data_IF_279853624416
#
_entry.id   IF_279853624416
#
_cell.length_a   1.000
_cell.length_b   1.000
_cell.length_c   1.000
_cell.angle_alpha   90.00
_cell.angle_beta   90.00
_cell.angle_gamma   90.00
#
_symmetry.space_group_name_H-M   'P 1'
#
loop_
_entity.id
_entity.type
_entity.pdbx_description
1 polymer ?
#
# COMPACT_ATOMS: atom_id res chain seq x y z
N UNK A 1 31.88 6.59 18.23
CA UNK A 1 32.21 4.85 17.77
C UNK A 1 31.52 4.48 18.99
N UNK A 2 30.19 3.79 18.59
CA UNK A 2 29.66 3.01 19.25
C UNK A 2 29.78 1.51 18.65
N UNK A 3 30.28 1.09 20.06
CA UNK A 3 30.71 -0.50 19.95
C UNK A 3 29.58 -0.84 21.04
N UNK A 4 29.32 -1.95 19.77
CA UNK A 4 27.60 -3.07 20.18
C UNK A 4 28.78 -4.15 20.85
N UNK A 5 28.68 -3.98 22.34
CA UNK A 5 29.15 -5.42 23.16
C UNK A 5 28.25 -6.19 23.14
N UNK A 6 28.88 -7.37 22.65
CA UNK A 6 28.01 -8.87 22.83
C UNK A 6 27.94 -9.23 24.37
N UNK A 7 26.90 -10.43 24.90
CA UNK A 7 27.05 -11.01 26.33
C UNK A 7 28.43 -12.09 26.51
N UNK A 8 29.47 -11.88 25.83
CA UNK A 8 30.93 -12.83 25.34
C UNK A 8 31.66 -11.81 25.53
N UNK A 9 31.81 -10.38 25.85
CA UNK A 9 32.81 -9.48 25.42
C UNK A 9 33.50 -9.40 23.72
N UNK A 10 33.19 -10.42 22.74
CA UNK A 10 33.47 -10.13 21.36
C UNK A 10 32.78 -8.21 21.20
N UNK A 11 33.43 -7.76 20.44
CA UNK A 11 33.20 -6.75 19.58
C UNK A 11 32.70 -6.74 18.01
N UNK A 12 31.65 -6.55 17.76
CA UNK A 12 31.25 -7.78 16.37
C UNK A 12 31.94 -6.20 15.20
N UNK A 13 32.14 -6.53 14.23
CA UNK A 13 32.64 -4.95 13.43
C UNK A 13 31.19 -4.69 12.62
N UNK A 14 30.65 -3.48 13.08
CA UNK A 14 29.58 -3.07 12.76
C UNK A 14 29.63 -2.33 11.32
N UNK A 15 28.97 -2.90 10.54
CA UNK A 15 29.13 -3.01 9.01
C UNK A 15 28.22 -1.82 8.82
N UNK A 16 28.89 -0.53 8.48
CA UNK A 16 28.34 0.45 7.73
C UNK A 16 27.85 -0.19 6.61
N UNK A 17 26.60 0.69 6.15
CA UNK A 17 26.25 0.35 4.67
C UNK A 17 26.58 1.41 3.91
N UNK A 18 27.21 1.25 2.78
CA UNK A 18 27.45 1.86 1.32
C UNK A 18 26.10 2.62 1.16
N UNK A 19 26.16 3.13 0.38
CA UNK A 19 24.82 3.85 -0.72
C UNK A 19 24.35 2.60 -1.83
N UNK A 20 25.03 1.61 -2.40
CA UNK A 20 25.04 0.54 -2.70
C UNK A 20 24.02 -0.44 -2.27
N UNK A 21 24.82 -0.50 -1.08
CA UNK A 21 24.28 -1.77 -0.26
C UNK A 21 22.65 -1.40 0.66
N UNK A 22 22.69 0.02 0.57
CA UNK A 22 21.16 0.41 0.92
C UNK A 22 20.31 0.43 -0.14
N UNK A 23 20.65 0.83 -1.23
CA UNK A 23 19.89 0.86 -2.66
C UNK A 23 19.52 -1.16 -3.11
N UNK A 24 20.25 -1.88 -2.92
CA UNK A 24 20.24 -3.36 -2.95
C UNK A 24 19.18 -4.08 -2.11
N UNK A 25 19.11 -3.32 -0.49
CA UNK A 25 18.57 -3.70 0.41
C UNK A 25 17.18 -3.17 -0.13
N UNK A 26 16.95 -2.31 -0.62
CA UNK A 26 15.72 -1.62 -0.84
C UNK A 26 14.84 -1.87 -2.15
N UNK A 27 15.57 -2.94 -3.15
CA UNK A 27 15.16 -3.27 -4.67
C UNK A 27 14.31 -4.15 -4.53
N UNK A 28 13.45 -5.20 -3.46
CA UNK A 28 12.85 -5.84 -3.09
C UNK A 28 11.05 -4.71 -3.59
N UNK A 29 11.69 -3.83 -2.34
CA UNK A 29 10.41 -3.21 -2.42
C UNK A 29 9.91 -2.31 -3.98
N UNK A 30 11.17 -2.11 -4.90
CA UNK A 30 10.65 -1.65 -6.36
C UNK A 30 9.91 -3.16 -6.79
N UNK A 31 10.48 -4.04 -6.60
CA UNK A 31 9.66 -5.15 -7.13
C UNK A 31 8.52 -5.31 -7.20
N UNK A 32 7.88 -5.50 -5.41
CA UNK A 32 6.84 -5.56 -4.84
C UNK A 32 5.94 -4.40 -5.50
N UNK A 33 6.23 -2.67 -5.18
CA UNK A 33 5.34 -1.74 -5.47
C UNK A 33 5.20 -1.57 -7.25
N UNK A 34 6.28 -2.37 -7.63
CA UNK A 34 5.69 -2.66 -9.05
C UNK A 34 4.61 -3.56 -9.48
N UNK A 35 4.47 -4.42 -8.62
CA UNK A 35 3.36 -5.62 -8.62
C UNK A 35 1.99 -4.92 -8.18
N UNK A 36 2.13 -4.46 -6.81
CA UNK A 36 1.17 -4.44 -5.77
C UNK A 36 0.07 -3.49 -6.40
N UNK A 37 0.62 -2.17 -7.31
CA UNK A 37 -0.02 -1.40 -7.31
C UNK A 37 -0.68 -1.23 -8.55
N UNK A 38 0.00 -1.51 -10.17
CA UNK A 38 -0.90 -1.88 -11.44
C UNK A 38 -1.64 -3.04 -11.12
N UNK A 39 -1.21 -3.78 -10.58
CA UNK A 39 -2.01 -5.08 -10.14
C UNK A 39 -3.45 -5.36 -10.14
N UNK A 40 -3.89 -4.71 -8.79
CA UNK A 40 -4.94 -4.98 -8.58
C UNK A 40 -5.81 -3.56 -8.75
N UNK A 41 -4.96 -2.45 -9.36
CA UNK A 41 -5.96 -1.66 -9.91
C UNK A 41 -6.53 -1.47 -11.43
N UNK A 42 -5.00 -1.73 -12.12
CA UNK A 42 -5.64 -2.26 -13.85
C UNK A 42 -5.94 -3.70 -14.00
N UNK A 43 -4.60 -4.65 -13.94
CA UNK A 43 -4.80 -6.16 -14.51
C UNK A 43 -6.07 -6.70 -13.74
N UNK A 44 -6.35 -6.79 -12.62
CA UNK A 44 -7.54 -7.21 -11.74
C UNK A 44 -9.13 -6.87 -12.44
N UNK A 45 -9.10 -5.42 -12.44
CA UNK A 45 -10.75 -4.96 -12.79
C UNK A 45 -10.78 -5.34 -14.30
N UNK A 46 -9.74 -5.43 -15.01
CA UNK A 46 -9.57 -5.69 -16.43
C UNK A 46 -9.82 -7.55 -16.65
N UNK A 47 -9.35 -8.26 -15.83
CA UNK A 47 -9.80 -9.87 -16.03
C UNK A 47 -11.20 -9.99 -15.37
N UNK A 48 -11.41 -9.19 -14.31
CA UNK A 48 -12.81 -9.72 -14.33
C UNK A 48 -13.55 -8.90 -14.80
N UNK A 49 -13.73 -8.04 -15.64
CA UNK A 49 -14.94 -7.57 -17.04
C UNK A 49 -14.51 -8.65 -17.72
N UNK A 50 -13.56 -8.86 -18.02
CA UNK A 50 -13.44 -10.06 -19.64
C UNK A 50 -14.19 -11.44 -18.97
N UNK A 51 -14.30 -12.16 -17.69
CA UNK A 51 -14.86 -12.68 -17.16
C UNK A 51 -16.97 -12.93 -16.73
N UNK A 52 -16.90 -11.32 -15.96
CA UNK A 52 -17.98 -11.09 -16.03
C UNK A 52 -18.16 -9.83 -16.26
N UNK A 53 -18.97 -10.03 -17.76
CA UNK A 53 -19.70 -8.13 -18.54
C UNK A 53 -20.27 -7.65 -17.56
N UNK A 54 -21.12 -8.32 -16.74
CA UNK A 54 -22.34 -7.94 -16.21
C UNK A 54 -22.04 -7.68 -14.37
N UNK A 55 -22.26 -6.75 -13.54
CA UNK A 55 -21.84 -6.88 -12.14
C UNK A 55 -20.11 -6.95 -11.82
N UNK A 56 -19.40 -6.55 -12.23
CA UNK A 56 -18.15 -7.28 -12.81
C UNK A 56 -17.57 -5.70 -11.19
N UNK A 57 -18.33 -4.61 -10.99
CA UNK A 57 -17.87 -4.36 -9.99
C UNK A 57 -17.94 -4.98 -8.60
N UNK A 58 -18.83 -5.79 -8.33
CA UNK A 58 -19.10 -6.81 -7.13
C UNK A 58 -17.98 -7.96 -7.63
N UNK A 59 -17.64 -8.51 -8.25
CA UNK A 59 -16.41 -9.34 -8.54
C UNK A 59 -14.85 -9.02 -8.30
N UNK A 60 -14.92 -7.58 -8.66
CA UNK A 60 -14.12 -6.47 -8.25
C UNK A 60 -13.40 -6.50 -6.82
N UNK A 61 -14.81 -5.86 -6.18
CA UNK A 61 -15.10 -6.01 -4.57
C UNK A 61 -14.30 -7.33 -3.86
N UNK A 62 -15.25 -8.52 -4.48
CA UNK A 62 -15.13 -9.58 -4.07
C UNK A 62 -13.40 -9.94 -4.22
N UNK A 63 -12.75 -9.99 -4.96
CA UNK A 63 -11.73 -10.60 -5.44
C UNK A 63 -10.58 -9.20 -4.57
N UNK A 64 -10.86 -8.12 -4.34
CA UNK A 64 -10.19 -7.34 -3.61
C UNK A 64 -10.15 -7.42 -2.30
N UNK A 65 -11.19 -7.87 -1.69
CA UNK A 65 -11.38 -8.35 -0.73
C UNK A 65 -10.72 -9.85 0.44
N UNK A 66 -10.77 -10.89 -0.99
CA UNK A 66 -9.97 -11.76 -0.22
C UNK A 66 -8.64 -11.75 -0.63
N UNK A 67 -8.38 -10.78 -1.36
CA UNK A 67 -7.00 -10.38 -1.37
C UNK A 67 -6.43 -9.85 -0.06
N UNK A 68 -6.86 -8.59 0.31
CA UNK A 68 -7.06 -8.15 1.15
C UNK A 68 -6.98 -8.49 2.65
N UNK A 69 -7.51 -9.88 2.83
CA UNK A 69 -8.02 -10.30 3.83
C UNK A 69 -6.64 -11.69 4.06
N UNK A 70 -6.04 -11.80 2.70
CA UNK A 70 -4.50 -12.19 2.99
C UNK A 70 -3.29 -11.34 3.66
N UNK A 71 -3.32 -10.12 3.21
CA UNK A 71 -2.72 -8.88 3.46
C UNK A 71 -2.77 -8.94 4.76
N UNK A 72 -3.89 -8.91 5.32
CA UNK A 72 -3.89 -8.95 6.74
C UNK A 72 -3.41 -9.81 7.66
N UNK A 73 -3.87 -11.34 7.36
CA UNK A 73 -3.86 -12.59 7.91
C UNK A 73 -2.39 -12.98 7.86
N UNK A 74 -1.74 -12.87 6.97
CA UNK A 74 -0.26 -13.75 6.10
C UNK A 74 0.99 -13.26 6.96
N UNK A 75 0.57 -11.39 7.21
CA UNK A 75 2.08 -11.10 7.52
C UNK A 75 2.44 -11.28 9.11
N UNK A 76 1.67 -11.04 9.98
CA UNK A 76 1.60 -11.83 11.25
C UNK A 76 2.04 -12.94 11.62
N UNK A 77 1.30 -13.97 10.52
CA UNK A 77 1.98 -15.71 10.75
C UNK A 77 3.13 -15.77 10.30
N UNK A 78 3.45 -15.12 9.64
CA UNK A 78 4.90 -15.30 8.89
C UNK A 78 5.93 -14.54 9.67
N UNK A 79 5.40 -13.29 10.10
CA UNK A 79 6.53 -12.62 10.97
C UNK A 79 6.62 -13.49 12.44
N UNK A 80 5.71 -13.77 13.17
CA UNK A 80 6.05 -15.16 14.05
C UNK A 80 6.68 -16.34 13.88
N UNK A 81 6.60 -16.71 12.34
CA UNK A 81 7.01 -18.43 12.21
C UNK A 81 8.81 -18.06 11.84
N UNK A 82 8.90 -16.64 11.10
CA UNK A 82 10.24 -16.58 10.87
C UNK A 82 11.05 -16.37 11.69
N UNK A 83 10.33 -15.60 12.65
CA UNK A 83 11.17 -15.75 14.27
C UNK A 83 11.15 -16.73 14.96
N UNK A 84 11.04 -17.94 14.84
CA UNK A 84 11.39 -19.27 15.11
C UNK A 84 12.25 -20.11 14.55
N UNK A 85 12.45 -19.71 13.24
CA UNK A 85 13.33 -20.64 12.10
C UNK A 85 14.36 -20.13 12.50
N UNK A 86 15.66 -21.06 12.75
CA UNK A 86 17.55 -21.05 13.12
C UNK A 86 17.51 -22.03 11.35
N UNK A 87 18.26 -20.71 10.47
CA UNK A 87 18.31 -21.54 9.29
C UNK A 87 20.00 -20.88 8.86
N UNK A 88 20.74 -21.82 8.26
CA UNK A 88 21.87 -21.46 8.13
C UNK A 88 22.11 -20.23 6.61
N UNK A 89 21.33 -19.95 6.55
CA UNK A 89 20.59 -18.81 5.47
C UNK A 89 20.05 -17.49 6.12
N UNK A 90 20.03 -17.46 7.14
CA UNK A 90 19.05 -16.49 8.04
C UNK A 90 17.91 -16.76 8.20
N UNK A 91 17.35 -16.00 9.01
CA UNK A 91 15.77 -16.43 9.23
C UNK A 91 14.39 -15.96 8.65
N UNK A 92 14.78 -14.96 7.74
CA UNK A 92 13.93 -13.95 6.80
C UNK A 92 14.12 -14.68 5.34
N UNK A 93 15.54 -14.63 4.87
CA UNK A 93 15.75 -14.80 3.57
C UNK A 93 15.01 -15.96 3.35
N UNK A 94 14.74 -17.26 4.28
CA UNK A 94 14.49 -18.67 2.83
C UNK A 94 12.59 -17.93 2.81
N UNK A 95 12.14 -17.26 3.81
CA UNK A 95 10.62 -16.92 3.45
C UNK A 95 10.39 -15.91 1.97
N UNK A 96 11.53 -14.68 2.28
CA UNK A 96 11.55 -13.86 1.16
C UNK A 96 11.58 -14.43 -0.28
N UNK A 97 12.73 -16.00 -0.74
CA UNK A 97 12.91 -16.67 -1.59
C UNK A 97 11.40 -17.61 -1.99
N UNK A 98 11.28 -18.31 -1.08
CA UNK A 98 10.19 -18.89 -1.02
C UNK A 98 8.72 -18.39 -1.95
N UNK A 99 8.61 -17.18 -0.92
CA UNK A 99 7.64 -16.62 -1.12
C UNK A 99 7.21 -15.98 -2.53
N UNK A 100 8.60 -15.25 -2.75
CA UNK A 100 8.93 -14.78 -4.12
C UNK A 100 8.15 -15.78 -5.14
N UNK A 101 9.17 -16.86 -4.99
CA UNK A 101 9.01 -17.94 -6.06
C UNK A 101 7.58 -18.46 -5.88
N UNK A 102 6.77 -18.95 -5.07
CA UNK A 102 5.38 -19.16 -5.18
C UNK A 102 4.46 -18.06 -5.55
N UNK A 103 4.57 -16.69 -5.24
CA UNK A 103 4.51 -15.72 -5.87
C UNK A 103 4.08 -15.63 -6.87
N UNK A 104 5.39 -15.96 -8.26
CA UNK A 104 5.72 -15.59 -9.26
C UNK A 104 4.88 -17.50 -9.88
N UNK A 105 4.92 -18.15 -9.10
CA UNK A 105 3.92 -19.56 -9.59
C UNK A 105 2.25 -18.86 -9.90
N UNK A 106 2.01 -17.83 -8.22
CA UNK A 106 0.60 -17.17 -8.52
C UNK A 106 -0.17 -16.53 -9.62
N UNK A 107 1.01 -15.39 -10.03
CA UNK A 107 1.15 -14.73 -11.31
C UNK A 107 0.90 -15.41 -12.47
N UNK A 108 1.51 -16.03 -12.80
CA UNK A 108 1.70 -17.21 -13.82
C UNK A 108 0.12 -18.13 -13.95
N UNK A 109 -0.29 -18.61 -12.90
CA UNK A 109 -1.50 -18.85 -12.43
C UNK A 109 -2.84 -18.06 -12.78
N UNK A 110 -2.42 -16.97 -12.98
CA UNK A 110 -3.38 -15.60 -13.58
C UNK A 110 -3.38 -15.50 -15.04
N UNK A 111 -2.02 -15.06 -15.19
CA UNK A 111 -1.38 -14.97 -16.37
C UNK A 111 -2.61 -15.47 -17.47
N UNK A 112 -2.43 -17.31 -17.34
CA UNK A 112 -2.78 -17.96 -18.06
C UNK A 112 -4.44 -18.50 -17.78
N UNK A 113 -4.95 -18.12 -17.16
CA UNK A 113 -6.44 -18.54 -16.54
C UNK A 113 -7.10 -18.47 -17.36
N UNK A 114 -7.72 -19.68 -18.01
CA UNK A 114 -8.72 -19.47 -18.50
C UNK A 114 -10.53 -19.12 -18.02
N UNK A 115 -10.42 -19.11 -17.10
CA UNK A 115 -11.68 -18.72 -16.30
C UNK A 115 -11.52 -18.16 -14.89
N UNK A 116 -12.92 -17.69 -14.39
CA UNK A 116 -12.43 -16.83 -13.23
C UNK A 116 -12.12 -17.45 -12.07
N UNK A 117 -12.37 -18.64 -11.46
CA UNK A 117 -11.69 -19.74 -10.54
C UNK A 117 -10.40 -19.75 -10.62
N UNK A 118 -9.80 -19.94 -11.91
CA UNK A 118 -8.43 -20.26 -12.24
C UNK A 118 -7.93 -18.83 -11.75
N UNK A 119 -8.29 -17.76 -12.17
CA UNK A 119 -7.72 -16.65 -11.92
C UNK A 119 -7.71 -16.32 -10.00
N UNK A 120 -8.76 -16.30 -10.14
CA UNK A 120 -8.72 -15.95 -8.39
C UNK A 120 -7.85 -17.15 -7.32
N UNK A 121 -7.95 -18.32 -8.05
CA UNK A 121 -6.48 -19.44 -7.40
C UNK A 121 -5.44 -18.91 -7.62
N UNK A 122 -5.22 -18.41 -8.74
CA UNK A 122 -3.30 -17.65 -9.00
C UNK A 122 -3.80 -16.27 -8.03
N UNK A 123 -4.71 -15.56 -7.80
CA UNK A 123 -4.64 -14.73 -6.82
C UNK A 123 -4.57 -14.64 -5.62
N UNK A 124 -4.92 -16.20 -4.95
CA UNK A 124 -5.00 -16.33 -3.36
C UNK A 124 -3.67 -16.74 -3.22
N UNK A 125 -2.86 -17.74 -4.78
CA UNK A 125 -1.35 -18.14 -4.18
C UNK A 125 -0.29 -16.64 -4.17
N UNK A 126 -0.74 -15.80 -5.37
CA UNK A 126 -0.02 -14.44 -4.96
C UNK A 126 0.03 -13.81 -3.71
N UNK A 127 -1.54 -13.74 -3.64
CA UNK A 127 -1.65 -12.97 -2.36
C UNK A 127 -1.11 -13.61 -0.87
N UNK A 128 -0.75 -15.10 -0.50
CA UNK A 128 -1.05 -15.50 0.46
C UNK A 128 1.08 -15.89 0.30
N UNK A 129 1.89 -15.43 -0.97
CA UNK A 129 3.15 -15.84 -1.14
C UNK A 129 4.22 -14.66 -1.11
N UNK A 130 3.60 -13.18 -1.67
CA UNK A 130 4.06 -11.88 -1.78
C UNK A 130 3.77 -11.70 -0.79
N UNK A 131 2.75 -11.69 0.41
CA UNK A 131 2.77 -10.69 1.77
C UNK A 131 3.45 -11.92 2.68
N UNK A 132 3.77 -12.72 2.69
CA UNK A 132 4.79 -13.49 3.38
C UNK A 132 6.13 -13.06 2.92
N UNK A 133 6.67 -12.82 1.72
CA UNK A 133 7.69 -12.56 1.18
C UNK A 133 8.14 -10.67 1.85
N UNK A 134 7.04 -9.60 1.45
CA UNK A 134 6.69 -8.54 2.22
C UNK A 134 7.23 -8.89 3.90
N UNK A 135 6.54 -9.62 4.16
CA UNK A 135 6.86 -9.55 5.96
C UNK A 135 8.08 -10.01 6.18
N UNK A 136 8.50 -10.84 5.71
CA UNK A 136 10.53 -11.00 5.91
C UNK A 136 10.92 -10.14 5.71
N UNK A 137 10.89 -9.50 4.61
CA UNK A 137 11.59 -8.26 4.05
C UNK A 137 11.32 -7.17 4.79
N UNK A 138 10.20 -6.56 5.23
CA UNK A 138 10.03 -5.71 6.38
C UNK A 138 11.01 -5.59 7.49
N UNK A 139 10.91 -6.60 7.69
CA UNK A 139 11.33 -7.03 9.03
C UNK A 139 12.90 -7.47 8.92
N UNK A 140 13.46 -7.97 8.04
CA UNK A 140 15.06 -7.93 7.84
C UNK A 140 15.71 -6.68 7.76
N UNK A 141 15.30 -5.23 7.46
CA UNK A 141 15.74 -4.24 7.70
C UNK A 141 16.31 -3.86 8.71
N UNK A 142 15.37 -3.87 10.08
CA UNK A 142 15.71 -3.40 11.59
C UNK A 142 16.91 -4.69 12.13
N UNK A 143 16.56 -5.54 11.43
CA UNK A 143 18.06 -6.72 11.73
C UNK A 143 19.51 -6.65 11.26
N UNK A 144 19.63 -5.92 10.13
CA UNK A 144 20.77 -5.64 9.36
C UNK A 144 21.34 -4.36 9.33
N UNK A 145 20.77 -3.31 9.31
CA UNK A 145 20.86 -1.89 9.19
C UNK A 145 21.21 -1.39 10.38
N UNK A 146 22.10 -0.40 10.71
CA UNK A 146 22.62 0.08 11.81
C UNK A 146 21.87 1.16 12.28
N UNK A 147 21.45 1.26 13.67
CA UNK A 147 20.17 2.30 14.01
C UNK A 147 20.36 3.79 13.49
N UNK A 148 21.84 3.65 13.33
CA UNK A 148 21.84 5.40 12.85
C UNK A 148 21.75 5.64 11.62
N UNK A 149 21.62 4.61 10.51
CA UNK A 149 22.07 4.72 9.06
C UNK A 149 20.05 4.55 8.85
N UNK A 150 18.88 4.26 9.91
CA UNK A 150 17.45 4.12 9.37
C UNK A 150 17.36 4.93 8.44
N UNK A 151 17.35 6.17 8.75
CA UNK A 151 17.31 7.46 8.23
C UNK A 151 17.21 7.38 6.53
N UNK A 152 18.27 7.63 6.00
CA UNK A 152 19.31 6.88 4.98
C UNK A 152 17.96 5.43 4.36
N UNK A 153 18.34 4.64 5.12
CA UNK A 153 17.91 3.38 4.54
C UNK A 153 15.82 3.48 3.59
N UNK A 154 15.23 4.28 5.09
CA UNK A 154 14.32 4.58 4.80
C UNK A 154 13.49 5.64 3.53
N UNK A 155 14.82 6.82 3.39
CA UNK A 155 14.77 7.63 1.87
C UNK A 155 15.10 6.18 0.77
N UNK A 156 16.00 5.75 1.30
CA UNK A 156 15.69 4.44 -0.67
C UNK A 156 14.71 3.64 -1.00
N UNK A 157 14.24 3.16 0.76
CA UNK A 157 13.07 2.59 0.28
C UNK A 157 11.69 3.07 -0.19
N UNK A 158 11.65 4.59 0.18
CA UNK A 158 10.74 5.21 -0.30
C UNK A 158 10.92 5.56 -2.02
N UNK A 159 11.79 6.02 -2.20
CA UNK A 159 12.44 5.99 -3.50
C UNK A 159 12.42 4.62 -4.61
N UNK A 160 12.39 4.21 -4.21
CA UNK A 160 12.73 2.08 -4.39
C UNK A 160 10.64 2.04 -4.90
N UNK A 161 10.06 2.47 -3.51
CA UNK A 161 8.32 2.24 -3.95
C UNK A 161 7.66 3.15 -4.65
N UNK A 162 8.12 4.46 -4.59
CA UNK A 162 7.96 5.14 -6.05
C UNK A 162 8.20 4.86 -7.57
N UNK A 163 9.72 4.88 -7.60
CA UNK A 163 9.83 4.34 -9.00
C UNK A 163 8.75 2.96 -9.21
N UNK A 164 8.95 2.02 -8.54
CA UNK A 164 8.48 0.74 -8.92
C UNK A 164 6.96 1.01 -8.73
N UNK A 165 6.56 1.77 -8.48
CA UNK A 165 4.83 2.41 -8.59
C UNK A 165 4.90 2.92 -9.78
N UNK A 166 5.65 4.49 -10.20
CA UNK A 166 5.64 4.73 -11.39
C UNK A 166 5.70 3.73 -12.83
N UNK A 167 6.77 3.11 -12.56
CA UNK A 167 7.06 2.31 -13.65
C UNK A 167 6.59 0.93 -13.84
N UNK A 168 5.83 0.52 -12.89
CA UNK A 168 4.62 -0.11 -13.17
C UNK A 168 3.91 -0.23 -13.67
N UNK A 169 2.77 1.28 -13.32
CA UNK A 169 1.80 2.11 -14.17
C UNK A 169 2.04 2.18 -15.51
N UNK A 170 3.60 2.91 -15.44
CA UNK A 170 3.94 3.26 -17.51
C UNK A 170 3.95 1.83 -18.05
N UNK A 171 4.44 -0.06 -17.84
CA UNK A 171 4.64 -0.40 -18.07
C UNK A 171 3.49 -1.18 -18.55
N UNK A 172 2.24 -1.26 -17.49
CA UNK A 172 1.53 -1.60 -17.36
C UNK A 172 0.61 -0.75 -18.75
N UNK A 173 0.74 0.42 -18.74
CA UNK A 173 -0.28 1.07 -19.64
C UNK A 173 0.37 0.87 -21.12
N UNK A 174 1.41 0.48 -21.43
CA UNK A 174 2.09 0.49 -22.82
C UNK A 174 1.54 -1.46 -23.55
N UNK A 175 1.55 -2.34 -22.33
CA UNK A 175 0.50 -3.26 -22.95
C UNK A 175 -0.37 -3.61 -22.79
N UNK A 176 -1.27 -2.55 -22.09
CA UNK A 176 -2.79 -2.42 -22.43
C UNK A 176 -3.01 -1.27 -23.89
N UNK A 177 -2.13 -0.53 -24.03
CA UNK A 177 -2.69 -0.01 -25.94
C UNK A 177 -2.29 -1.06 -26.31
N UNK A 178 -1.92 -2.34 -26.54
CA UNK A 178 -1.77 -3.58 -27.56
C UNK A 178 -2.79 -4.44 -27.05
N UNK A 179 -3.56 -3.68 -26.28
CA UNK A 179 -4.30 -4.96 -25.73
C UNK A 179 -3.98 -6.30 -24.98
N UNK A 180 -2.65 -6.17 -24.03
CA UNK A 180 -1.87 -7.21 -23.96
C UNK A 180 -1.37 -7.33 -22.21
N UNK A 181 -2.45 -6.47 -21.32
CA UNK A 181 -2.83 -6.22 -20.18
C UNK A 181 -2.18 -7.45 -19.26
N UNK A 182 -2.24 -8.80 -19.77
CA UNK A 182 -2.12 -9.91 -19.09
C UNK A 182 -0.76 -10.16 -18.16
N UNK A 183 0.34 -9.50 -19.87
CA UNK A 183 1.59 -9.59 -20.09
C UNK A 183 1.91 -8.98 -18.99
N UNK A 184 1.44 -8.00 -18.59
CA UNK A 184 2.30 -7.44 -16.99
C UNK A 184 2.53 -8.08 -16.30
N UNK A 185 1.97 -9.33 -15.88
CA UNK A 185 2.24 -10.39 -14.95
C UNK A 185 3.80 -10.92 -15.17
N UNK A 186 3.49 -10.84 -16.37
CA UNK A 186 5.18 -11.91 -16.78
C UNK A 186 6.15 -10.75 -16.34
N UNK A 187 6.13 -9.73 -16.66
CA UNK A 187 7.22 -8.61 -16.43
C UNK A 187 7.12 -8.30 -14.81
N UNK A 188 6.05 -8.38 -14.10
CA UNK A 188 5.94 -8.28 -12.78
C UNK A 188 6.81 -9.65 -11.61
N UNK A 189 6.39 -10.58 -12.38
CA UNK A 189 7.08 -11.94 -12.24
C UNK A 189 8.81 -11.84 -12.61
N UNK A 190 9.54 -11.13 -13.55
CA UNK A 190 11.04 -10.87 -13.97
C UNK A 190 11.17 -9.50 -13.36
N UNK A 191 10.72 -8.85 -12.47
CA UNK A 191 10.92 -7.46 -11.50
C UNK A 191 11.03 -7.86 -10.35
N UNK A 192 9.96 -9.09 -10.02
CA UNK A 192 10.39 -9.54 -8.58
C UNK A 192 11.46 -10.36 -8.39
N UNK A 193 11.87 -11.17 -9.66
CA UNK A 193 13.02 -12.48 -9.37
C UNK A 193 14.05 -11.22 -9.08
N UNK A 194 14.28 -10.72 -10.47
CA UNK A 194 15.80 -9.39 -10.50
C UNK A 194 15.76 -8.75 -9.04
N UNK A 195 14.24 -8.29 -8.63
CA UNK A 195 14.74 -7.46 -7.49
C UNK A 195 14.95 -8.20 -5.81
N UNK A 196 14.68 -9.68 -5.91
CA UNK A 196 15.13 -10.48 -4.86
C UNK A 196 16.87 -10.65 -5.23
N UNK A 197 17.12 -10.23 -5.66
CA UNK A 197 18.61 -11.03 -5.91
C UNK A 197 19.59 -10.04 -5.12
N UNK A 198 19.86 -8.87 -5.14
CA UNK A 198 20.28 -7.64 -4.85
C UNK A 198 19.80 -7.65 -3.63
N UNK A 199 18.71 -7.79 -2.81
CA UNK A 199 17.99 -8.09 -1.40
C UNK A 199 18.99 -9.15 -0.39
N UNK A 200 18.95 -10.12 -1.33
CA UNK A 200 19.58 -11.42 -0.56
C UNK A 200 21.23 -11.05 -0.41
N UNK A 201 21.54 -10.64 -1.24
CA UNK A 201 22.91 -10.26 -1.24
C UNK A 201 23.39 -8.83 -0.33
N UNK A 202 22.63 -7.81 -0.21
CA UNK A 202 22.56 -6.68 1.03
C UNK A 202 22.40 -7.30 2.36
N UNK A 203 21.36 -8.60 2.30
CA UNK A 203 21.05 -8.99 3.91
C UNK A 203 21.80 -10.37 4.68
N UNK A 204 23.19 -10.56 3.58
CA UNK A 204 24.47 -11.22 4.21
C UNK A 204 24.39 -11.32 5.61
N UNK A 205 24.46 -10.50 6.05
CA UNK A 205 24.64 -10.21 7.26
C UNK A 205 23.61 -10.66 8.53
N UNK A 206 22.61 -10.99 8.14
CA UNK A 206 21.25 -11.36 8.57
C UNK A 206 21.90 -12.69 9.88
N UNK A 207 21.82 -12.47 10.96
CA UNK A 207 21.71 -13.33 11.93
C UNK A 207 23.66 -13.43 12.78
N UNK A 208 23.85 -12.28 12.45
CA UNK A 208 25.21 -11.65 13.08
C UNK A 208 24.66 -11.01 14.01
N UNK A 209 23.45 -10.13 14.38
CA UNK A 209 23.30 -9.70 15.46
C UNK A 209 22.50 -10.68 16.77
N UNK A 210 22.38 -11.08 17.81
CA UNK A 210 21.95 -11.10 18.86
C UNK A 210 20.72 -10.70 18.89
N UNK A 211 19.66 -11.27 18.88
CA UNK A 211 18.08 -10.95 19.21
C UNK A 211 17.18 -11.76 20.11
N UNK A 212 17.63 -10.20 21.31
CA UNK A 212 16.56 -10.73 22.42
C UNK A 212 15.20 -10.96 21.95
N UNK A 213 14.64 -12.41 22.12
CA UNK A 213 13.05 -13.17 21.98
C UNK A 213 12.50 -12.35 23.50
N UNK A 214 11.63 -11.42 22.76
CA UNK A 214 10.70 -11.09 24.49
C UNK A 214 9.42 -12.31 24.75
N UNK A 215 9.66 -12.25 26.06
CA UNK A 215 8.35 -13.65 26.27
C UNK A 215 7.33 -12.71 25.66
N UNK A 216 6.45 -13.60 24.91
CA UNK A 216 5.22 -13.06 24.84
C UNK A 216 4.14 -13.68 25.80
N UNK A 217 3.08 -12.34 26.74
CA UNK A 217 1.84 -12.53 27.25
C UNK A 217 1.01 -13.24 26.85
N UNK A 218 0.23 -13.72 27.42
CA UNK A 218 -1.31 -14.20 27.05
C UNK A 218 -2.37 -13.45 25.79
N UNK A 219 -2.56 -14.25 24.87
CA UNK A 219 -3.25 -13.79 23.47
C UNK A 219 -3.93 -12.51 24.22
N UNK A 220 -4.92 -13.08 24.51
CA UNK A 220 -5.77 -11.67 24.68
C UNK A 220 -6.11 -10.59 25.52
N UNK A 221 -4.69 -10.35 26.60
CA UNK A 221 -4.09 -9.52 27.20
C UNK A 221 -3.04 -8.77 26.11
N UNK A 222 -2.15 -9.42 24.94
CA UNK A 222 -1.83 -8.82 24.19
C UNK A 222 -2.97 -7.74 23.07
N UNK A 223 -3.67 -8.60 22.70
CA UNK A 223 -5.32 -7.92 22.02
C UNK A 223 -5.37 -6.55 22.58
N UNK A 224 -5.83 -6.64 23.63
CA UNK A 224 -6.34 -5.46 24.63
C UNK A 224 -5.31 -4.54 24.39
N UNK A 225 -4.30 -4.86 24.96
CA UNK A 225 -2.65 -3.97 24.86
C UNK A 225 -2.38 -3.41 24.06
N UNK A 226 -2.76 -4.07 22.36
CA UNK A 226 -2.52 -3.95 21.13
C UNK A 226 -3.32 -2.57 20.61
N UNK A 227 -4.93 -2.88 21.25
CA UNK A 227 -5.59 -1.66 20.95
C UNK A 227 -6.06 -0.35 22.03
N UNK A 228 -5.17 -0.78 22.65
CA UNK A 228 -5.12 0.13 23.94
C UNK A 228 -4.86 1.75 23.33
N UNK A 229 -4.13 1.87 22.48
CA UNK A 229 -3.94 3.37 22.21
C UNK A 229 -4.69 3.96 20.98
N UNK A 230 -6.42 3.36 20.76
CA UNK A 230 -6.98 3.79 19.82
C UNK A 230 -7.88 4.39 20.97
N UNK A 231 -8.31 3.96 22.59
CA UNK A 231 -8.66 5.24 23.17
C UNK A 231 -7.96 5.90 24.24
N UNK A 232 -6.48 5.66 24.24
CA UNK A 232 -5.90 7.20 25.16
C UNK A 232 -5.45 8.61 24.14
N UNK A 233 -5.87 9.03 24.22
CA UNK A 233 -5.38 10.59 23.68
C UNK A 233 -5.36 10.74 22.39
N UNK A 234 -4.14 11.79 21.70
CA UNK A 234 -4.94 11.92 20.19
C UNK A 234 -4.37 10.87 19.19
N UNK A 235 -3.95 10.16 19.60
CA UNK A 235 -3.35 8.91 18.62
C UNK A 235 -4.70 8.23 18.18
N UNK A 236 -5.21 7.61 19.35
CA UNK A 236 -6.61 7.49 18.63
C UNK A 236 -7.39 7.96 17.50
N UNK A 237 -7.67 9.05 17.76
CA UNK A 237 -8.28 10.04 16.24
C UNK A 237 -7.30 10.25 15.13
N UNK A 238 -5.85 9.81 15.42
CA UNK A 238 -4.89 10.46 14.01
C UNK A 238 -5.60 8.59 13.25
N UNK A 239 -5.48 7.55 14.61
CA UNK A 239 -5.96 6.09 13.60
C UNK A 239 -7.31 6.91 13.11
N UNK A 240 -8.20 7.19 13.30
CA UNK A 240 -9.52 6.94 13.27
C UNK A 240 -9.35 7.55 11.68
N UNK A 241 -8.60 9.24 11.62
CA UNK A 241 -8.70 10.41 10.17
C UNK A 241 -7.85 9.23 9.51
N UNK A 242 -7.19 8.65 9.80
CA UNK A 242 -6.30 8.28 8.78
C UNK A 242 -7.40 6.81 8.11
N UNK A 243 -7.81 6.10 9.05
CA UNK A 243 -8.65 5.26 8.23
C UNK A 243 -9.93 5.84 7.12
N UNK A 244 -10.53 6.78 7.72
CA UNK A 244 -11.75 7.88 7.05
C UNK A 244 -10.26 8.17 5.40
N UNK A 245 -9.82 8.66 5.50
CA UNK A 245 -9.22 8.93 4.68
C UNK A 245 -8.68 7.58 3.84
N UNK A 246 -8.26 6.60 4.40
CA UNK A 246 -8.15 5.31 3.44
C UNK A 246 -9.05 4.72 2.86
N UNK A 247 -10.66 5.17 3.50
CA UNK A 247 -11.87 4.40 3.38
C UNK A 247 -12.15 5.28 1.80
N UNK A 248 -11.76 6.33 2.06
CA UNK A 248 -12.35 7.46 1.00
C UNK A 248 -12.01 7.05 -0.11
N UNK A 249 -9.90 6.65 -0.22
CA UNK A 249 -9.06 6.09 -1.20
C UNK A 249 -9.91 4.75 -1.74
N UNK A 250 -10.09 3.64 -1.25
CA UNK A 250 -10.87 2.48 -1.30
C UNK A 250 -11.79 2.04 -1.79
N UNK A 251 -12.56 3.51 -1.64
CA UNK A 251 -14.07 3.48 -2.22
C UNK A 251 -14.40 3.84 -3.70
N UNK A 252 -13.17 4.28 -4.58
CA UNK A 252 -13.56 4.56 -5.52
C UNK A 252 -11.91 3.87 -6.22
N UNK A 253 -10.74 4.00 -5.93
CA UNK A 253 -9.57 3.61 -6.37
C UNK A 253 -9.54 2.23 -7.40
N UNK A 254 -10.39 1.05 -6.84
CA UNK A 254 -10.58 -0.07 -7.61
C UNK A 254 -11.55 -0.28 -8.51
N UNK A 255 -11.87 0.95 -8.61
CA UNK A 255 -13.73 1.35 -9.95
C UNK A 255 -12.67 2.04 -10.84
N UNK A 256 -11.94 2.67 -10.49
CA UNK A 256 -11.38 4.00 -11.55
C UNK A 256 -12.07 3.25 -13.60
N UNK A 257 -10.94 2.11 -13.25
CA UNK A 257 -11.36 1.63 -14.39
C UNK A 257 -12.42 1.28 -15.16
N UNK A 258 -13.32 0.33 -14.61
CA UNK A 258 -14.82 0.75 -14.67
C UNK A 258 -15.62 2.10 -14.92
N UNK A 259 -15.40 3.15 -14.01
CA UNK A 259 -15.70 4.12 -14.48
C UNK A 259 -15.22 5.03 -15.51
N UNK A 260 -14.26 4.64 -15.68
CA UNK A 260 -13.71 5.52 -17.42
C UNK A 260 -14.05 4.54 -18.29
N UNK A 261 -14.31 3.42 -18.26
CA UNK A 261 -14.76 2.76 -19.15
C UNK A 261 -16.22 3.00 -19.69
N UNK A 262 -17.60 3.11 -18.21
CA UNK A 262 -19.12 3.34 -18.60
C UNK A 262 -19.41 4.97 -18.51
N UNK A 263 -18.29 5.43 -17.93
CA UNK A 263 -18.56 7.48 -17.60
C UNK A 263 -18.04 8.23 -18.30
N UNK A 264 -16.71 7.90 -18.32
CA UNK A 264 -15.71 8.46 -19.66
C UNK A 264 -16.27 8.22 -20.68
N UNK A 265 -16.28 7.12 -21.05
CA UNK A 265 -16.29 6.68 -22.57
C UNK A 265 -14.85 6.35 -22.87
N UNK A 266 -14.00 6.21 -22.52
CA UNK A 266 -12.83 6.24 -23.11
C UNK A 266 -12.47 4.14 -23.67
N UNK A 267 -11.92 4.97 -24.62
CA UNK A 267 -11.28 3.31 -26.19
C UNK A 267 -10.87 2.11 -25.10
N UNK A 268 -10.28 2.48 -24.31
CA UNK A 268 -8.94 1.67 -24.13
C UNK A 268 -8.84 2.39 -22.60
N UNK A 269 -9.43 1.58 -21.41
CA UNK A 269 -10.00 1.76 -20.16
C UNK A 269 -9.11 1.49 -19.47
N UNK A 270 -8.07 0.33 -19.67
CA UNK A 270 -7.05 -0.34 -18.66
C UNK A 270 -5.70 0.93 -19.16
N UNK A 271 -5.56 1.08 -20.17
CA UNK A 271 -4.26 2.13 -20.56
C UNK A 271 -4.55 3.24 -19.48
N UNK A 272 -5.75 4.13 -20.18
CA UNK A 272 -5.99 5.24 -19.65
C UNK A 272 -6.05 5.28 -17.53
N UNK A 273 -6.60 4.26 -17.51
CA UNK A 273 -6.71 4.06 -16.06
C UNK A 273 -5.37 4.21 -15.66
N UNK A 274 -4.19 3.38 -16.09
CA UNK A 274 -2.82 3.43 -15.92
C UNK A 274 -2.05 4.57 -15.94
N UNK A 275 -2.01 5.78 -17.14
CA UNK A 275 -1.95 6.73 -17.25
C UNK A 275 -2.50 7.80 -16.58
N UNK A 276 -3.51 7.63 -15.46
CA UNK A 276 -4.22 8.58 -14.32
C UNK A 276 -3.97 8.40 -13.43
N UNK A 277 -3.08 7.01 -13.15
CA UNK A 277 -2.52 6.92 -11.46
C UNK A 277 -0.87 6.97 -11.95
N UNK A 278 -0.33 6.82 -12.92
CA UNK A 278 0.93 7.32 -13.06
C UNK A 278 1.23 9.20 -13.25
N UNK A 279 -0.08 10.00 -13.58
CA UNK A 279 -0.26 10.95 -13.52
C UNK A 279 -0.23 11.32 -11.98
N UNK A 280 -1.24 10.43 -11.36
CA UNK A 280 -1.08 10.96 -10.31
C UNK A 280 -0.27 11.04 -9.31
N UNK A 281 0.55 9.61 -9.23
CA UNK A 281 1.62 9.12 -8.22
C UNK A 281 3.14 10.26 -9.21
N UNK A 282 2.89 10.77 -10.21
CA UNK A 282 3.99 11.96 -9.87
C UNK A 282 3.63 13.63 -9.71
N UNK A 283 2.35 13.90 -9.88
CA UNK A 283 1.96 14.88 -9.36
C UNK A 283 1.71 14.95 -7.65
N UNK A 284 2.55 13.68 -6.65
CA UNK A 284 2.13 13.56 -5.41
C UNK A 284 3.01 13.95 -4.92
N UNK A 285 4.80 13.53 -5.57
CA UNK A 285 5.99 13.72 -5.32
C UNK A 285 6.52 15.05 -4.65
N UNK A 286 6.41 15.92 -5.46
CA UNK A 286 6.97 17.08 -5.41
C UNK A 286 5.80 18.19 -3.98
N UNK A 287 4.73 18.21 -4.16
CA UNK A 287 3.95 18.17 -2.62
C UNK A 287 4.20 17.69 -1.67
N UNK A 288 4.16 16.12 -1.49
CA UNK A 288 4.92 15.33 -0.98
C UNK A 288 6.22 16.23 0.29
N UNK A 289 6.85 16.22 -0.42
CA UNK A 289 8.21 16.69 -0.31
C UNK A 289 8.31 18.24 0.26
N UNK A 290 7.42 18.94 -0.21
CA UNK A 290 7.47 20.37 0.04
C UNK A 290 6.10 20.18 1.36
N UNK A 291 5.49 19.50 1.48
CA UNK A 291 4.66 19.66 2.62
C UNK A 291 5.28 19.30 3.78
N UNK A 292 6.22 17.74 3.35
CA UNK A 292 7.11 17.95 4.33
C UNK A 292 7.81 18.62 5.69
N UNK A 293 8.42 19.27 5.05
CA UNK A 293 9.09 20.22 5.17
C UNK A 293 8.43 21.58 5.68
N UNK A 294 7.15 21.96 5.03
CA UNK A 294 6.36 23.30 5.73
C UNK A 294 5.98 23.00 6.31
N UNK A 295 5.12 21.57 6.62
CA UNK A 295 4.25 21.79 8.24
C UNK A 295 4.13 21.30 9.00
N UNK A 296 5.74 21.70 9.37
CA UNK A 296 6.25 21.77 10.61
C UNK A 296 6.33 23.53 11.24
N UNK A 297 6.27 24.16 10.25
CA UNK A 297 6.69 25.63 10.36
C UNK A 297 4.98 26.07 10.40
N UNK A 298 4.19 25.71 9.57
CA UNK A 298 2.79 26.23 9.33
C UNK A 298 1.76 25.27 10.12
N UNK A 299 1.89 24.56 10.88
CA UNK A 299 1.52 23.67 11.06
C UNK A 299 0.83 22.45 10.36
N UNK A 300 0.92 21.49 11.08
CA UNK A 300 0.62 20.26 10.32
C UNK A 300 -1.35 19.88 10.01
N UNK A 301 -1.98 20.28 10.43
CA UNK A 301 -3.54 20.34 10.36
C UNK A 301 -3.64 20.73 9.29
N UNK A 302 -3.53 22.24 8.95
CA UNK A 302 -3.26 23.22 7.87
C UNK A 302 -3.48 22.48 6.38
N UNK A 303 -2.40 21.49 6.28
CA UNK A 303 -1.87 20.38 5.44
C UNK A 303 -3.31 19.49 5.01
N UNK A 304 -3.48 18.43 6.21
CA UNK A 304 -4.78 17.84 6.16
C UNK A 304 -6.29 18.62 5.60
N UNK A 305 -6.28 19.70 6.04
CA UNK A 305 -7.42 20.84 5.70
C UNK A 305 -7.23 20.72 4.20
N UNK A 306 -6.06 20.70 3.50
CA UNK A 306 -5.97 21.31 2.34
C UNK A 306 -5.75 20.08 1.31
N UNK A 307 -5.55 18.80 2.03
CA UNK A 307 -5.20 17.91 1.04
C UNK A 307 -6.84 17.17 0.79
N UNK A 308 -7.82 17.47 2.18
CA UNK A 308 -9.35 16.86 2.10
C UNK A 308 -9.70 17.79 1.50
N UNK A 309 -9.83 19.08 1.06
CA UNK A 309 -10.49 20.06 0.40
C UNK A 309 -10.19 19.80 -1.14
N UNK A 310 -8.78 19.12 -1.51
CA UNK A 310 -9.19 19.02 -2.94
C UNK A 310 -9.46 17.55 -3.28
N UNK A 311 -9.12 16.67 -2.48
CA UNK A 311 -9.98 15.51 -2.94
C UNK A 311 -11.72 15.71 -2.56
N UNK A 312 -12.12 16.31 -1.97
CA UNK A 312 -13.57 16.34 -1.61
C UNK A 312 -13.80 16.87 -2.83
N UNK A 313 -13.21 18.10 -3.60
CA UNK A 313 -13.54 18.92 -4.73
C UNK A 313 -13.57 18.46 -6.04
N UNK A 314 -12.17 17.07 -5.85
CA UNK A 314 -12.39 16.28 -7.04
C UNK A 314 -13.26 15.17 -6.99
N UNK A 315 -13.83 15.03 -6.05
CA UNK A 315 -15.10 13.68 -6.40
C UNK A 315 -16.16 14.52 -6.24
N UNK A 316 -16.45 15.70 -5.95
CA UNK A 316 -17.76 16.18 -5.90
C UNK A 316 -17.62 17.08 -7.61
N UNK A 317 -16.56 16.93 -8.05
CA UNK A 317 -16.68 17.40 -9.62
C UNK A 317 -17.14 16.12 -10.27
N UNK A 318 -16.83 14.97 -10.09
CA UNK A 318 -17.14 13.75 -10.74
C UNK A 318 -18.62 13.41 -10.21
N UNK A 319 -18.76 14.02 -9.12
CA UNK A 319 -21.00 13.44 -8.59
C UNK A 319 -21.37 14.39 -9.71
N UNK A 320 -21.09 16.27 -9.93
CA UNK A 320 -22.12 16.84 -10.74
C UNK A 320 -21.48 17.00 -12.27
N UNK A 321 -20.49 16.74 -12.85
CA UNK A 321 -20.56 17.01 -13.96
C UNK A 321 -20.18 15.59 -14.73
N UNK A 322 -19.53 14.35 -14.42
CA UNK A 322 -19.38 13.68 -15.32
C UNK A 322 -18.70 13.72 -16.11
N UNK A 323 -17.51 13.84 -16.20
CA UNK A 323 -16.34 14.57 -17.48
C UNK A 323 -16.51 13.03 -18.20
N UNK A 324 -16.71 14.01 -19.47
CA UNK A 324 -16.19 12.73 -20.80
C UNK A 324 -14.78 13.67 -21.26
N UNK A 325 -14.08 14.46 -20.83
CA UNK A 325 -13.25 14.94 -21.32
C UNK A 325 -11.97 14.35 -20.77
N UNK A 326 -11.14 13.43 -21.56
CA UNK A 326 -9.86 13.04 -20.75
C UNK A 326 -9.06 13.93 -20.24
N UNK A 327 -8.57 15.07 -20.72
CA UNK A 327 -7.98 16.04 -20.63
C UNK A 327 -7.91 16.33 -18.85
N UNK A 328 -9.42 16.16 -18.88
CA UNK A 328 -10.21 17.07 -17.70
C UNK A 328 -10.23 16.35 -16.86
N UNK A 329 -10.10 14.88 -17.14
CA UNK A 329 -9.97 13.46 -15.99
C UNK A 329 -8.80 13.45 -15.53
N UNK A 330 -7.67 13.47 -16.69
CA UNK A 330 -6.33 13.38 -16.19
C UNK A 330 -5.79 14.85 -15.12
N UNK A 331 -6.13 16.19 -15.64
CA UNK A 331 -5.82 17.23 -14.51
C UNK A 331 -6.61 17.01 -13.37
N UNK A 332 -7.75 16.59 -13.05
CA UNK A 332 -8.03 16.27 -11.62
C UNK A 332 -7.14 14.78 -11.08
N UNK A 333 -6.64 14.05 -12.08
CA UNK A 333 -5.91 13.18 -11.68
C UNK A 333 -4.45 13.73 -10.82
N UNK A 334 -4.08 14.44 -11.37
CA UNK A 334 -2.95 15.45 -11.15
C UNK A 334 -3.56 16.53 -9.49
N UNK A 335 -4.79 17.01 -9.62
CA UNK A 335 -4.77 17.41 -8.06
C UNK A 335 -5.08 16.75 -7.17
N UNK A 336 -5.68 15.33 -7.70
CA UNK A 336 -5.67 14.64 -6.25
C UNK A 336 -4.54 14.02 -5.98
N UNK A 337 -3.48 13.83 -7.08
CA UNK A 337 -2.42 13.60 -6.63
C UNK A 337 -1.47 14.54 -6.10
N UNK A 338 -1.60 15.66 -6.12
CA UNK A 338 -1.46 17.40 -5.24
C UNK A 338 -1.88 16.95 -3.62
N UNK A 339 -3.17 16.98 -3.43
CA UNK A 339 -3.75 16.62 -2.19
C UNK A 339 -3.86 15.31 -1.51
N UNK A 340 -3.18 14.42 -2.61
CA UNK A 340 -2.71 13.19 -1.66
C UNK A 340 -1.22 13.21 -0.91
N UNK A 341 -0.70 13.50 -1.77
CA UNK A 341 0.77 14.34 -1.83
C UNK A 341 0.94 14.84 -0.44
N UNK A 342 0.16 15.62 -0.03
CA UNK A 342 0.36 16.84 0.75
C UNK A 342 -0.52 15.81 2.18
N UNK A 343 -1.31 15.25 2.31
CA UNK A 343 -1.92 14.13 3.32
C UNK A 343 -0.80 13.32 3.60
N UNK A 344 -0.36 12.69 2.56
CA UNK A 344 1.02 11.71 3.40
C UNK A 344 2.45 12.34 3.70
N UNK A 345 2.94 13.02 3.42
CA UNK A 345 3.63 13.90 4.12
C UNK A 345 3.48 14.16 5.42
N UNK A 346 2.42 14.63 5.79
CA UNK A 346 2.31 15.18 7.24
C UNK A 346 1.42 14.09 7.86
N UNK A 347 0.76 12.78 7.38
CA UNK A 347 0.23 11.72 7.89
C UNK A 347 0.76 10.72 9.05
N UNK A 348 2.04 10.45 8.29
CA UNK A 348 3.22 10.03 9.27
C UNK A 348 3.66 10.67 10.38
N UNK A 349 3.83 11.74 10.34
CA UNK A 349 4.16 12.58 11.16
C UNK A 349 3.34 12.99 12.33
N UNK A 350 1.97 12.93 12.05
CA UNK A 350 1.32 13.12 12.97
C UNK A 350 1.04 12.04 14.00
N UNK A 351 1.43 11.11 13.31
CA UNK A 351 1.23 9.60 14.04
C UNK A 351 2.78 9.38 14.74
N UNK A 352 3.80 10.08 14.35
CA UNK A 352 4.69 9.41 15.46
C UNK A 352 4.77 10.72 16.41
N UNK A 353 4.01 11.79 16.63
CA UNK A 353 4.00 13.15 17.39
C UNK A 353 3.24 12.84 18.35
N UNK A 354 2.51 11.88 17.99
CA UNK A 354 1.14 11.46 19.10
C UNK A 354 1.52 10.35 19.57
N UNK A 355 2.17 9.54 19.13
CA UNK A 355 2.62 8.04 19.78
C UNK A 355 2.39 8.67 21.41
N UNK A 356 1.34 7.40 22.09
CA UNK A 356 1.41 7.62 23.67
C UNK A 356 2.89 6.92 24.19
N UNK A 357 3.38 5.96 23.80
CA UNK A 357 4.40 5.51 25.03
C UNK A 357 5.42 5.17 23.38
N UNK A 358 6.41 6.18 23.90
CA UNK A 358 7.61 5.80 22.43
C UNK A 358 8.51 4.46 22.80
N UNK A 359 8.41 4.02 23.73
CA UNK A 359 9.00 2.70 24.14
C UNK A 359 8.44 1.63 23.44
N UNK A 360 7.07 1.65 23.12
CA UNK A 360 6.20 0.77 22.41
C UNK A 360 6.02 1.49 21.03
N UNK A 361 6.36 1.98 21.16
CA UNK A 361 6.22 2.97 19.07
C UNK A 361 5.82 1.49 18.18
N UNK A 362 6.54 0.60 18.16
CA UNK A 362 6.50 -0.41 16.93
C UNK A 362 5.33 -0.88 16.91
N UNK A 363 4.51 -1.34 17.88
CA UNK A 363 2.98 -1.85 18.65
C UNK A 363 2.12 -1.04 17.78
N UNK A 364 2.30 0.38 18.65
CA UNK A 364 1.51 1.61 17.98
C UNK A 364 1.24 2.28 16.50
N UNK A 365 3.11 1.97 15.52
CA UNK A 365 3.07 1.44 14.58
C UNK A 365 2.11 0.68 13.88
N UNK A 366 2.06 -0.82 13.81
CA UNK A 366 1.33 -1.62 13.63
C UNK A 366 -0.12 -1.33 13.34
N UNK A 367 -0.70 -0.62 14.50
CA UNK A 367 -2.19 -0.60 14.47
C UNK A 367 -2.19 0.75 13.47
N UNK A 368 -1.31 1.45 13.93
CA UNK A 368 -1.22 2.56 12.65
C UNK A 368 -1.16 2.00 10.99
N UNK A 369 -0.56 0.93 10.61
CA UNK A 369 -0.60 0.40 9.41
C UNK A 369 -1.71 -0.52 9.21
N UNK A 370 -2.72 -0.94 10.54
CA UNK A 370 -3.66 -1.93 10.21
C UNK A 370 -4.84 -0.47 10.38
N UNK A 371 -4.50 0.31 10.60
CA UNK A 371 -5.32 1.33 10.10
C UNK A 371 -5.85 2.15 8.46
N UNK A 372 -4.66 1.65 7.99
CA UNK A 372 -4.07 1.80 6.41
C UNK A 372 -5.00 0.30 5.72
N UNK A 373 -4.49 -0.64 5.83
CA UNK A 373 -4.93 -1.82 5.46
C UNK A 373 -6.55 -2.35 5.87
N UNK A 374 -6.75 -2.02 6.32
CA UNK A 374 -8.57 -2.80 7.04
C UNK A 374 -9.56 -1.41 6.01
N UNK A 375 -9.28 -0.57 6.00
CA UNK A 375 -10.64 -0.01 4.87
C UNK A 375 -9.79 -0.67 3.62
N UNK A 376 -8.76 -0.76 2.94
CA UNK A 376 -8.62 -1.46 1.83
C UNK A 376 -9.06 -2.98 1.38
N UNK A 377 -9.26 -3.62 2.76
CA UNK A 377 -9.79 -4.63 2.87
C UNK A 377 -11.43 -4.53 2.83
N UNK A 378 -12.11 -4.02 3.45
CA UNK A 378 -13.51 -3.90 3.20
C UNK A 378 -13.99 -3.21 2.63
N UNK A 379 -13.62 -1.88 2.28
CA UNK A 379 -14.53 -0.96 1.26
C UNK A 379 -14.89 -1.67 -0.08
N UNK A 380 -14.12 -1.83 -0.62
CA UNK A 380 -14.27 -2.17 -2.02
C UNK A 380 -15.21 -3.49 -2.23
N UNK A 381 -15.43 -4.55 -1.24
CA UNK A 381 -16.40 -5.48 -1.47
C UNK A 381 -17.74 -4.87 -1.21
N UNK A 382 -17.73 -3.78 -0.24
CA UNK A 382 -19.41 -3.06 0.09
C UNK A 382 -19.48 -2.41 -1.47
N UNK A 383 -18.52 -1.89 -1.91
CA UNK A 383 -18.39 -0.48 -2.78
C UNK A 383 -19.03 -1.23 -4.09
N UNK A 384 -18.16 -1.99 -4.26
CA UNK A 384 -18.77 -3.02 -5.99
C UNK A 384 -20.15 -3.19 -5.86
N UNK A 385 -20.79 -3.87 -4.45
CA UNK A 385 -22.11 -4.55 -4.90
C UNK A 385 -22.72 -3.15 -4.58
N UNK A 386 -22.20 -2.19 -3.96
CA UNK A 386 -23.67 -0.94 -4.45
C UNK A 386 -23.58 -0.40 -5.50
N UNK A 387 -22.21 -0.15 -6.12
CA UNK A 387 -22.29 0.26 -7.39
C UNK A 387 -23.02 -0.25 -8.33
N UNK A 388 -22.82 -2.04 -8.34
CA UNK A 388 -23.65 -2.53 -9.27
C UNK A 388 -25.17 -2.47 -9.20
N UNK A 389 -25.86 -2.31 -7.39
CA UNK A 389 -27.08 -2.87 -7.13
C UNK A 389 -27.50 -0.92 -8.34
N UNK A 390 -27.33 0.01 -7.77
CA UNK A 390 -27.41 1.41 -8.19
C UNK A 390 -27.21 1.47 -9.93
N UNK A 391 -26.32 0.84 -10.32
CA UNK A 391 -26.14 0.76 -11.34
C UNK A 391 -27.30 -0.06 -12.47
N UNK A 392 -27.71 -1.42 -11.63
CA UNK A 392 -29.36 -1.66 -12.56
C UNK A 392 -30.63 -0.74 -12.41
N UNK A 393 -30.69 0.20 -11.33
CA UNK A 393 -31.53 1.21 -10.69
C UNK A 393 -31.58 2.63 -11.80
N UNK A 394 -30.50 2.84 -12.46
CA UNK A 394 -30.16 3.90 -13.14
C UNK A 394 -28.83 3.55 -13.85
N UNK A 395 -28.47 3.68 -14.99
CA UNK A 395 -27.29 3.44 -15.85
C UNK A 395 -26.27 4.82 -14.95
N UNK A 396 -25.00 4.11 -14.54
CA UNK A 396 -23.99 5.10 -13.58
C UNK A 396 -24.22 6.02 -12.50
N UNK A 397 -25.40 4.98 -11.79
CA UNK A 397 -25.48 5.97 -10.66
C UNK A 397 -24.89 5.38 -9.66
N UNK A 398 -24.34 4.27 -9.43
CA UNK A 398 -23.81 3.55 -8.69
C UNK A 398 -22.38 4.12 -8.76
N UNK A 399 -21.58 5.23 -10.08
CA UNK A 399 -20.41 5.71 -9.22
C UNK A 399 -20.49 7.28 -8.75
N UNK A 400 -21.95 7.43 -8.50
CA UNK A 400 -22.27 9.03 -8.01
C UNK A 400 -22.43 8.70 -6.39
N UNK A 401 -22.70 7.31 -6.24
CA UNK A 401 -22.99 6.58 -4.57
C UNK A 401 -21.41 6.52 -4.01
N UNK A 402 -20.84 5.77 -4.72
CA UNK A 402 -19.21 5.68 -4.92
C UNK A 402 -18.57 6.76 -4.67
N UNK A 403 -18.54 8.23 -5.51
CA UNK A 403 -18.31 9.33 -4.83
C UNK A 403 -18.44 9.95 -3.57
N UNK A 404 -20.36 9.69 -3.52
CA UNK A 404 -20.87 10.30 -2.59
C UNK A 404 -19.75 9.34 -1.03
N UNK A 405 -19.41 8.39 -1.21
CA UNK A 405 -18.66 7.49 0.16
C UNK A 405 -17.15 8.18 -0.07
N UNK A 406 -16.80 8.47 -1.09
CA UNK A 406 -15.28 9.39 -1.02
C UNK A 406 -15.87 11.18 -0.29
N UNK A 407 -16.86 11.43 -0.29
CA UNK A 407 -16.62 12.60 0.26
C UNK A 407 -17.29 12.44 1.51
N UNK A 408 -18.23 11.70 2.02
CA UNK A 408 -18.49 11.55 3.21
C UNK A 408 -17.00 10.85 3.89
N UNK A 409 -16.35 10.17 3.55
CA UNK A 409 -15.27 9.83 4.46
C UNK A 409 -14.07 10.78 4.12
N UNK A 410 -13.93 11.58 2.97
CA UNK A 410 -13.35 12.69 3.25
C UNK A 410 -13.44 13.57 4.34
N UNK A 411 -14.62 14.33 4.53
CA UNK A 411 -15.28 15.26 4.98
C UNK A 411 -14.90 14.92 6.60
N UNK A 412 -15.16 13.12 7.12
CA UNK A 412 -14.87 12.86 7.95
C UNK A 412 -13.40 12.58 8.77
N UNK A 413 -13.13 12.16 7.97
CA UNK A 413 -10.81 12.02 8.02
C UNK A 413 -10.46 13.74 8.19
N UNK A 414 -11.32 14.50 7.80
CA UNK A 414 -10.91 15.70 7.53
C UNK A 414 -11.49 16.49 9.04
N UNK A 415 -12.49 16.40 8.86
CA UNK A 415 -12.93 17.53 10.59
C UNK A 415 -12.55 16.74 11.95
N UNK A 416 -12.65 15.11 12.10
CA UNK A 416 -11.81 14.50 13.12
C UNK A 416 -10.59 15.39 13.27
N UNK A 417 -9.57 15.83 12.33
CA UNK A 417 -7.93 16.00 12.73
C UNK A 417 -8.21 17.01 13.65
N UNK A 418 -9.39 18.33 13.68
CA UNK A 418 -9.73 18.85 14.80
C UNK A 418 -9.80 18.43 16.52
N UNK A 419 -9.67 17.48 16.37
CA UNK A 419 -9.64 16.44 17.95
C UNK A 419 -8.38 15.99 18.13
N UNK A 420 -7.50 16.16 17.38
CA UNK A 420 -6.28 15.95 17.40
C UNK A 420 -5.58 17.46 18.42
N UNK A 421 -5.24 16.98 20.09
CA UNK A 421 -4.87 18.97 20.74
C UNK A 421 -3.57 18.76 20.60
N UNK A 422 -2.70 17.77 20.68
CA UNK A 422 -1.50 17.66 21.37
C UNK A 422 -0.78 18.36 19.69
N UNK A 423 -1.18 18.68 18.60
CA UNK A 423 -0.39 18.83 17.58
C UNK A 423 -1.27 20.20 16.96
N UNK A 424 -0.48 21.23 16.12
CA UNK A 424 -1.50 22.18 15.48
C UNK A 424 -1.15 22.36 14.04
#
# INVERSE_FOLDING_TARGET
MAEATTAGGEVLPVIRFNNLRHAALASLYLGLSFTWLPYPLVVLPEAVQSYYPHDYNTYIGYATGIGAFFAITVPPLVGVWSDRITSRFGRRRPFMVVGVALGIVGLFVMMTAGNFTQFIVGHVIAQIFLNGAAAAYYAIIPDVVPDDEFGKASGFLAGMQQGGALLGFALTAGFAAVHQTRLSLLVMAVVLSISLVPVLWAAQTEGQRPIEVQPRGPLLASIHEFLRPLWTGDFGWVIFTRMMVTAGVAAVVFFLQPFFKDVVGVANPPQFTSIWLAVSFAAMIGPGIWGGYRSDRYGRKRFVYAAGAMQIAVALYFIAFYPTQQGIVLALGALYGIGYGLYLAVDWALACDTIPDRAKAAKDMGLFHVAQTLPNSIIPAFEGTLIDKFNHVSPNSGYRVAFGSVVLFFVLGTIFVSRIRSVR
#
